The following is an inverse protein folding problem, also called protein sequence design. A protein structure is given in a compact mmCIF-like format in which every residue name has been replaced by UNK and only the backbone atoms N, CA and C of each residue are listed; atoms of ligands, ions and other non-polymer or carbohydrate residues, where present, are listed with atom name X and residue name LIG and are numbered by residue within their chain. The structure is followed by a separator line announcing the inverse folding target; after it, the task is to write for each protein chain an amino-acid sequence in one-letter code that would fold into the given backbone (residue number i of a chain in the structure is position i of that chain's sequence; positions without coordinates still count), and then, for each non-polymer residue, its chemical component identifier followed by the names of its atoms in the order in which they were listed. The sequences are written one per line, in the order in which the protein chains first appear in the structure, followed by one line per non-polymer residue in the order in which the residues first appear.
data_IF_730210783521
#
_entry.id   IF_730210783521
#
_cell.length_a   1.000
_cell.length_b   1.000
_cell.length_c   1.000
_cell.angle_alpha   90.00
_cell.angle_beta   90.00
_cell.angle_gamma   90.00
#
_symmetry.space_group_name_H-M   'P 1'
#
loop_
_entity.id
_entity.type
_entity.pdbx_description
1 polymer ?
#
# COMPACT_ATOMS: atom_id res chain seq x y z
N UNK A 1 -3.40 -11.92 8.97
CA UNK A 1 -4.55 -11.01 8.66
C UNK A 1 -5.64 -11.02 7.52
N UNK A 2 -7.01 -10.81 7.97
CA UNK A 2 -7.94 -10.96 7.19
C UNK A 2 -8.86 -9.35 6.39
N UNK A 3 -9.31 -9.52 4.95
CA UNK A 3 -9.88 -8.28 4.86
C UNK A 3 -11.40 -8.71 3.95
N UNK A 4 -12.32 -7.86 4.64
CA UNK A 4 -13.81 -8.34 4.39
C UNK A 4 -13.97 -6.92 3.23
N UNK A 5 -14.30 -6.31 2.38
CA UNK A 5 -14.43 -5.57 1.64
C UNK A 5 -16.37 -5.93 1.14
N UNK A 6 -16.92 -4.58 0.95
CA UNK A 6 -18.11 -4.47 0.16
C UNK A 6 -18.59 -3.22 -0.64
N UNK A 7 -19.48 -3.17 -1.13
CA UNK A 7 -19.45 -1.75 -2.23
C UNK A 7 -20.76 -1.06 -0.97
N UNK A 8 -21.08 -1.14 -0.07
CA UNK A 8 -21.93 -0.50 0.80
C UNK A 8 -21.30 0.83 1.60
N UNK A 9 -20.75 1.40 0.93
CA UNK A 9 -20.11 2.76 1.50
C UNK A 9 -20.65 3.41 2.55
N UNK A 10 -22.05 3.06 3.46
CA UNK A 10 -22.66 3.56 4.02
C UNK A 10 -22.09 2.93 5.58
N UNK A 11 -21.66 1.84 5.51
CA UNK A 11 -21.18 0.97 6.46
C UNK A 11 -19.91 1.73 6.98
N UNK A 12 -19.65 1.55 8.42
CA UNK A 12 -18.37 2.16 8.86
C UNK A 12 -17.14 1.54 8.27
N UNK A 13 -16.32 1.63 7.80
CA UNK A 13 -14.98 0.98 8.18
C UNK A 13 -14.33 0.55 9.22
N UNK A 14 -15.10 -0.70 9.88
CA UNK A 14 -14.29 -0.64 11.12
C UNK A 14 -13.06 -1.79 11.31
N UNK A 15 -11.84 -2.05 12.06
CA UNK A 15 -11.22 -2.62 11.80
C UNK A 15 -11.08 -3.73 13.27
N UNK A 16 -11.48 -4.87 13.43
CA UNK A 16 -11.75 -5.09 14.65
C UNK A 16 -10.61 -6.24 15.01
N UNK A 17 -9.92 -6.21 16.28
CA UNK A 17 -8.50 -6.80 16.83
C UNK A 17 -9.03 -7.97 18.53
N UNK A 18 -8.50 -8.86 18.00
CA UNK A 18 -8.95 -9.99 18.66
C UNK A 18 -7.59 -9.81 19.90
N UNK A 19 -7.92 -9.31 20.97
CA UNK A 19 -7.00 -9.76 21.82
C UNK A 19 -7.03 -10.25 22.73
N UNK A 20 -6.09 -11.41 23.48
CA UNK A 20 -6.67 -12.29 24.75
C UNK A 20 -6.68 -11.92 26.18
N UNK A 21 -7.44 -11.74 26.86
CA UNK A 21 -7.43 -11.22 28.17
C UNK A 21 -5.99 -11.49 29.28
N UNK A 22 -6.06 -10.73 29.98
CA UNK A 22 -4.84 -11.02 30.84
C UNK A 22 -4.95 -12.10 32.05
N UNK A 23 -5.62 -12.68 32.12
CA UNK A 23 -6.44 -13.21 33.27
C UNK A 23 -6.37 -14.66 32.65
N UNK A 24 -6.30 -15.01 30.97
CA UNK A 24 -6.09 -16.21 30.88
C UNK A 24 -4.83 -17.07 30.18
N UNK A 25 -4.60 -17.74 31.32
CA UNK A 25 -3.26 -18.30 31.02
C UNK A 25 -2.62 -18.53 29.54
N UNK A 26 -1.21 -17.77 30.04
CA UNK A 26 -0.51 -18.20 28.82
C UNK A 26 -0.78 -19.85 28.48
N UNK A 27 -1.26 -19.91 27.29
CA UNK A 27 -1.14 -21.65 26.90
C UNK A 27 0.21 -22.30 26.74
N UNK A 28 1.21 -22.48 27.51
CA UNK A 28 2.08 -22.95 27.21
C UNK A 28 1.73 -24.17 26.69
N UNK A 29 2.02 -24.44 25.48
CA UNK A 29 2.14 -25.45 24.91
C UNK A 29 0.82 -27.10 24.91
N UNK A 30 0.04 -26.73 24.69
CA UNK A 30 -1.18 -28.22 24.24
C UNK A 30 -1.81 -28.30 25.30
N UNK A 31 -3.36 -27.79 24.55
CA UNK A 31 -4.80 -28.90 25.06
C UNK A 31 -5.67 -28.62 26.58
N UNK A 32 -5.92 -27.00 26.30
CA UNK A 32 -7.11 -26.75 26.80
C UNK A 32 -8.21 -25.84 25.71
N UNK A 33 -9.09 -26.82 26.01
CA UNK A 33 -10.12 -26.67 24.78
C UNK A 33 -10.95 -25.20 24.62
N UNK A 34 -10.67 -24.50 23.94
CA UNK A 34 -11.00 -23.73 22.73
C UNK A 34 -10.71 -24.46 21.10
N UNK A 35 -11.90 -24.60 20.51
CA UNK A 35 -11.77 -25.06 19.29
C UNK A 35 -11.04 -23.96 18.60
N UNK A 36 -10.19 -23.67 17.63
CA UNK A 36 -9.50 -22.51 17.22
C UNK A 36 -10.66 -22.18 16.62
N UNK A 37 -11.60 -21.13 16.24
CA UNK A 37 -12.44 -20.45 15.20
C UNK A 37 -12.28 -20.78 14.09
N UNK A 38 -12.22 -21.55 13.19
CA UNK A 38 -11.37 -21.24 11.94
C UNK A 38 -11.39 -19.79 11.04
N UNK A 39 -10.67 -19.28 11.64
CA UNK A 39 -10.15 -17.98 11.08
C UNK A 39 -10.72 -17.93 9.20
N UNK A 40 -11.94 -17.01 8.85
CA UNK A 40 -12.87 -16.91 7.88
C UNK A 40 -11.79 -16.59 6.21
N UNK A 41 -11.83 -16.79 5.37
CA UNK A 41 -11.17 -16.04 4.70
C UNK A 41 -11.18 -14.92 3.90
N UNK A 42 -10.29 -14.21 3.48
CA UNK A 42 -11.05 -12.69 2.77
C UNK A 42 -11.57 -12.84 1.91
N UNK A 43 -12.73 -11.54 2.05
CA UNK A 43 -13.61 -11.66 0.79
C UNK A 43 -13.60 -10.15 -0.03
N UNK A 44 -14.34 -10.05 -1.19
CA UNK A 44 -14.24 -8.90 -1.56
C UNK A 44 -15.97 -8.62 -1.27
N UNK A 45 -17.15 -9.32 -1.17
CA UNK A 45 -18.35 -9.46 -0.91
C UNK A 45 -19.03 -9.43 -0.10
N UNK A 46 -18.20 -8.99 1.02
CA UNK A 46 -19.06 -9.01 1.95
C UNK A 46 -19.42 -10.40 3.20
N UNK A 47 -18.58 -11.92 2.64
CA UNK A 47 -19.02 -13.14 3.44
C UNK A 47 -18.04 -13.29 4.28
N UNK A 48 -16.65 -12.23 4.47
CA UNK A 48 -16.23 -13.20 6.14
C UNK A 48 -16.04 -11.94 7.07
N UNK A 49 -17.72 -12.11 7.66
CA UNK A 49 -17.83 -10.86 8.82
C UNK A 49 -16.99 -11.33 9.78
N UNK A 50 -16.94 -10.29 10.90
CA UNK A 50 -16.46 -10.44 12.18
C UNK A 50 -16.70 -11.36 12.83
N UNK A 51 -16.13 -12.58 13.72
CA UNK A 51 -16.79 -13.37 14.31
C UNK A 51 -16.96 -13.17 15.69
N UNK A 52 -18.01 -13.38 16.37
CA UNK A 52 -17.93 -13.19 17.70
C UNK A 52 -16.36 -13.77 18.57
N UNK A 53 -16.44 -13.08 19.77
CA UNK A 53 -15.03 -13.22 20.31
C UNK A 53 -15.46 -14.13 21.19
N UNK A 54 -14.22 -15.39 20.91
CA UNK A 54 -13.92 -16.60 22.43
C UNK A 54 -14.53 -16.00 23.85
N UNK A 55 -14.42 -16.99 24.60
CA UNK A 55 -14.49 -16.55 25.79
C UNK A 55 -13.50 -15.81 26.24
N UNK A 56 -12.28 -16.55 25.96
CA UNK A 56 -10.66 -15.89 26.57
C UNK A 56 -9.94 -15.00 25.87
N UNK A 57 -10.94 -14.09 24.95
CA UNK A 57 -11.12 -13.05 23.84
C UNK A 57 -11.47 -12.25 24.46
N UNK A 58 -10.81 -10.57 24.28
CA UNK A 58 -11.91 -9.26 24.24
C UNK A 58 -11.68 -8.81 23.05
N UNK A 59 -12.41 -8.06 22.75
CA UNK A 59 -12.28 -7.26 21.69
C UNK A 59 -11.72 -5.93 21.49
N UNK A 60 -11.16 -5.32 20.13
CA UNK A 60 -11.03 -4.12 20.21
C UNK A 60 -11.52 -3.35 18.88
N UNK A 61 -12.58 -2.62 18.88
CA UNK A 61 -12.86 -1.93 17.37
C UNK A 61 -12.15 -0.71 17.09
N UNK A 62 -11.53 -0.58 16.02
CA UNK A 62 -10.99 0.96 15.83
C UNK A 62 -11.64 1.19 14.39
N UNK A 63 -12.30 2.17 14.73
CA UNK A 63 -13.71 3.28 13.47
C UNK A 63 -12.17 3.68 13.07
N UNK A 64 -12.30 3.61 11.72
CA UNK A 64 -11.23 4.44 10.72
C UNK A 64 -12.12 5.43 10.02
N UNK A 65 -13.28 5.56 9.78
CA UNK A 65 -14.02 6.82 9.07
C UNK A 65 -13.41 8.32 8.85
N UNK A 66 -13.30 9.10 8.11
CA UNK A 66 -12.79 10.50 7.65
C UNK A 66 -11.22 10.40 8.82
N UNK A 67 -10.65 9.14 8.77
CA UNK A 67 -9.20 9.45 9.34
C UNK A 67 -8.10 9.13 8.96
N UNK A 68 -7.03 9.54 9.17
CA UNK A 68 -5.72 9.43 8.25
C UNK A 68 -4.86 8.67 8.58
N UNK A 69 -4.22 7.57 8.01
CA UNK A 69 -3.69 6.38 8.22
C UNK A 69 -2.20 6.10 9.50
N UNK A 70 -1.90 7.74 9.55
CA UNK A 70 -1.35 7.93 10.62
C UNK A 70 -2.04 7.33 12.07
N UNK A 71 -3.09 8.44 12.54
CA UNK A 71 -3.74 8.11 13.22
C UNK A 71 -4.24 6.92 13.66
N UNK A 72 -4.49 6.43 12.29
CA UNK A 72 -5.41 5.07 12.71
C UNK A 72 -4.01 4.37 13.61
N UNK A 73 -2.97 4.23 12.86
CA UNK A 73 -1.98 3.27 13.41
C UNK A 73 -1.55 3.66 14.94
N UNK A 74 -1.23 5.29 14.87
CA UNK A 74 -1.31 5.61 16.72
C UNK A 74 -2.27 4.58 16.99
N UNK A 75 -3.57 4.88 17.36
CA UNK A 75 -4.77 4.24 17.89
C UNK A 75 -4.37 2.80 18.05
N UNK A 76 -3.95 1.82 16.94
CA UNK A 76 -3.72 0.66 16.81
C UNK A 76 -2.14 0.23 17.20
N UNK A 77 -1.20 0.85 17.90
CA UNK A 77 0.03 0.82 18.40
C UNK A 77 -0.56 1.02 19.74
N UNK A 78 -1.05 1.96 19.91
CA UNK A 78 -1.78 2.46 21.77
C UNK A 78 -2.53 0.91 22.00
N UNK A 79 -3.31 0.57 21.34
CA UNK A 79 -4.35 -0.41 21.76
C UNK A 79 -3.67 -1.90 22.17
N UNK A 80 -2.82 -2.15 20.63
CA UNK A 80 -2.17 -3.43 20.87
C UNK A 80 -0.75 -3.11 22.21
N UNK A 81 -0.48 -2.11 22.39
CA UNK A 81 0.91 -2.31 23.17
C UNK A 81 2.34 -2.42 22.52
N UNK A 82 2.09 -2.58 21.34
CA UNK A 82 3.40 -3.07 20.49
C UNK A 82 4.39 -2.15 20.40
N UNK A 83 5.58 -2.72 20.68
CA UNK A 83 6.72 -1.93 20.71
C UNK A 83 7.29 -1.82 19.45
N UNK A 84 8.03 -0.91 19.01
CA UNK A 84 8.24 -0.74 17.35
C UNK A 84 9.53 -0.95 17.17
N UNK A 85 10.04 -2.08 16.65
CA UNK A 85 11.50 -2.46 16.74
C UNK A 85 12.22 -1.60 15.53
N UNK A 86 13.56 -0.75 15.95
CA UNK A 86 14.68 0.04 15.58
C UNK A 86 15.04 -0.64 14.40
N UNK A 87 15.44 -0.29 12.96
CA UNK A 87 16.12 -0.72 11.97
C UNK A 87 17.85 -0.97 12.21
N UNK A 88 17.87 -2.44 12.01
CA UNK A 88 19.50 -2.66 11.85
C UNK A 88 19.87 -1.57 10.44
N UNK A 89 21.24 -1.74 10.98
CA UNK A 89 22.65 -1.02 10.19
C UNK A 89 22.54 -1.15 9.22
N UNK A 90 22.35 -2.39 8.58
CA UNK A 90 22.56 -3.16 7.30
C UNK A 90 20.66 -2.23 6.65
N UNK A 91 19.84 -2.40 7.76
CA UNK A 91 18.84 -1.76 6.39
C UNK A 91 18.68 -0.27 6.71
N UNK A 92 19.39 0.25 7.40
CA UNK A 92 19.96 2.06 7.18
C UNK A 92 20.49 2.09 6.18
N UNK A 93 21.57 1.53 5.94
CA UNK A 93 22.48 1.39 4.70
C UNK A 93 21.67 1.30 2.99
N UNK A 94 20.66 0.15 3.40
CA UNK A 94 20.08 -0.06 1.88
C UNK A 94 18.84 0.85 2.01
N UNK A 95 18.27 1.72 2.86
CA UNK A 95 17.42 2.55 2.80
C UNK A 95 18.10 4.01 2.40
N UNK A 96 19.07 4.06 2.83
CA UNK A 96 20.07 5.76 2.12
C UNK A 96 20.56 5.38 0.84
N UNK A 97 20.87 3.99 0.51
CA UNK A 97 20.86 3.78 -1.18
C UNK A 97 19.80 3.71 -1.64
N UNK A 98 18.50 3.57 -1.82
CA UNK A 98 17.30 3.85 -2.57
C UNK A 98 16.82 4.71 -1.99
N UNK A 99 17.42 6.05 -1.61
CA UNK A 99 17.03 7.17 -1.81
C UNK A 99 17.85 7.87 -2.47
N UNK A 100 19.61 7.47 -2.82
CA UNK A 100 20.11 7.87 -3.81
C UNK A 100 19.86 7.54 -4.82
N UNK A 101 19.57 6.49 -4.91
CA UNK A 101 18.91 5.98 -6.11
C UNK A 101 17.69 6.70 -6.81
N UNK A 102 16.48 6.99 -6.13
CA UNK A 102 15.26 7.51 -6.18
C UNK A 102 15.88 9.13 -6.54
N UNK A 103 16.46 9.95 -6.17
CA UNK A 103 17.51 11.04 -6.50
C UNK A 103 17.84 11.29 -7.99
N UNK A 104 18.97 10.04 -8.14
CA UNK A 104 19.27 10.17 -9.40
C UNK A 104 18.64 9.72 -10.57
N UNK A 105 17.42 8.76 -10.52
CA UNK A 105 16.50 8.67 -11.17
C UNK A 105 15.17 9.70 -11.40
N UNK A 106 15.09 10.64 -10.61
CA UNK A 106 14.63 11.46 -10.87
C UNK A 106 14.88 12.74 -11.95
N UNK A 107 16.23 12.83 -11.56
CA UNK A 107 16.82 13.53 -12.75
C UNK A 107 17.17 13.30 -13.72
N UNK A 108 17.53 11.57 -14.17
CA UNK A 108 17.05 11.31 -15.25
C UNK A 108 16.31 11.13 -16.04
N UNK A 109 15.24 11.10 -15.18
CA UNK A 109 13.45 11.31 -15.89
C UNK A 109 13.47 12.78 -16.40
N UNK A 110 13.89 13.64 -16.03
CA UNK A 110 13.53 14.93 -16.71
C UNK A 110 14.49 15.20 -17.88
N UNK A 111 15.72 14.87 -17.60
CA UNK A 111 16.65 14.71 -18.59
C UNK A 111 16.49 14.08 -20.02
N UNK A 112 15.93 12.91 -19.88
CA UNK A 112 15.51 11.93 -20.80
C UNK A 112 13.78 12.54 -21.43
N UNK A 113 13.28 13.52 -20.55
CA UNK A 113 12.07 14.21 -20.96
C UNK A 113 12.37 15.49 -21.62
N UNK A 114 13.09 16.17 -21.36
CA UNK A 114 13.54 16.98 -22.26
C UNK A 114 14.13 16.75 -23.60
N UNK A 115 14.86 15.65 -23.86
CA UNK A 115 15.58 15.05 -25.06
C UNK A 115 14.33 14.69 -25.89
N UNK A 116 13.28 14.31 -25.37
CA UNK A 116 12.09 13.48 -26.12
C UNK A 116 11.58 14.77 -26.59
N UNK A 117 11.06 15.77 -26.05
CA UNK A 117 10.54 16.82 -26.09
C UNK A 117 11.36 17.85 -27.20
N UNK A 118 12.43 17.92 -27.15
CA UNK A 118 13.33 18.66 -28.37
C UNK A 118 13.23 17.37 -29.27
N UNK A 119 13.29 16.51 -29.84
CA UNK A 119 12.81 15.72 -30.60
C UNK A 119 11.58 16.06 -31.27
N UNK A 120 10.73 15.79 -30.56
CA UNK A 120 9.33 15.70 -31.08
C UNK A 120 9.05 17.19 -31.78
N UNK A 121 9.96 18.32 -31.08
CA UNK A 121 9.71 19.72 -31.70
C UNK A 121 10.42 19.62 -32.94
N UNK A 122 11.42 19.36 -33.39
CA UNK A 122 12.25 18.61 -34.30
C UNK A 122 11.54 18.21 -35.54
N UNK A 123 10.88 17.16 -35.32
CA UNK A 123 10.37 15.99 -36.05
C UNK A 123 8.97 16.76 -36.30
N UNK A 124 8.32 17.30 -35.55
CA UNK A 124 7.25 18.14 -35.96
C UNK A 124 7.85 19.47 -36.82
N UNK A 125 8.72 20.15 -36.34
CA UNK A 125 8.75 21.24 -37.16
C UNK A 125 9.42 20.75 -38.98
N UNK A 126 10.57 19.56 -39.17
CA UNK A 126 11.07 18.97 -40.11
C UNK A 126 9.48 18.39 -40.75
N UNK A 127 8.80 18.10 -40.25
CA UNK A 127 7.07 17.58 -40.97
C UNK A 127 6.53 18.78 -41.18
N UNK A 128 6.60 19.77 -40.86
CA UNK A 128 5.65 21.32 -41.06
C UNK A 128 6.31 21.60 -42.51
N UNK A 129 7.87 21.69 -42.37
CA UNK A 129 8.72 22.27 -43.53
C UNK A 129 8.06 21.08 -44.73
N UNK A 130 8.57 19.69 -44.68
CA UNK A 130 8.08 18.63 -45.58
C UNK A 130 6.86 18.99 -46.20
N UNK A 131 5.78 19.23 -45.29
CA UNK A 131 4.12 19.91 -45.84
C UNK A 131 4.02 20.86 -46.36
N UNK A 132 4.90 21.99 -46.14
CA UNK A 132 4.77 23.26 -46.63
C UNK A 132 5.94 23.05 -47.84
N UNK A 133 6.28 22.30 -48.75
CA UNK A 133 6.71 22.29 -50.15
C UNK A 133 8.20 22.19 -50.08
N UNK A 134 8.95 21.40 -48.83
CA UNK A 134 10.16 20.83 -49.00
C UNK A 134 10.55 19.77 -49.16
N UNK A 135 10.36 19.17 -51.09
CA UNK A 135 11.04 18.24 -51.42
C UNK A 135 9.91 18.15 -52.57
N UNK A 136 10.36 19.43 -53.60
CA UNK A 136 9.97 18.99 -55.38
C UNK A 136 11.50 18.88 -56.19
N UNK A 137 12.13 17.85 -55.52
CA UNK A 137 13.27 17.66 -56.46
C UNK A 137 13.44 15.86 -56.45
N UNK A 138 13.88 15.44 -57.07
CA UNK A 138 13.89 15.44 -58.89
C UNK A 138 13.43 13.97 -59.32
N UNK A 139 12.25 13.73 -59.49
CA UNK A 139 12.25 12.46 -60.54
C UNK A 139 11.27 13.04 -62.02
N UNK A 140 12.65 13.34 -62.84
CA UNK A 140 12.61 13.79 -64.34
C UNK A 140 14.04 14.38 -64.79
N UNK A 141 14.90 13.08 -65.74
CA UNK A 141 15.66 12.98 -66.56
C UNK A 141 16.23 11.72 -66.82
#
# INVERSE_FOLDING_TARGET
MIVNRHDQNQLPPTMTIYLRKAEAAPAASSSSSSEPIAQPSSSRTNLSKAQPPTADERVVHIDMANKHSSHILEFFMAETRAVPLQPTNEEIAEMQALETLRKNAEVDRERVRLLRLEKKKEEDMLKRARAAGGMAEQEEA
#
